data_IF_195818912949
#
_entry.id   IF_195818912949
#
_cell.length_a   1.000
_cell.length_b   1.000
_cell.length_c   1.000
_cell.angle_alpha   90.00
_cell.angle_beta   90.00
_cell.angle_gamma   90.00
#
_symmetry.space_group_name_H-M   'P 1'
#
loop_
_entity.id
_entity.type
_entity.pdbx_description
1 polymer ?
#
# COMPACT_ATOMS: atom_id res chain seq x y z
N UNK A 1 -2.38 1.30 11.89
CA UNK A 1 -3.83 1.60 12.30
C UNK A 1 -4.77 1.91 11.77
N UNK A 2 -4.51 3.40 11.75
CA UNK A 2 -5.76 4.42 11.04
C UNK A 2 -5.77 4.47 9.39
N UNK A 3 -4.92 4.04 8.81
CA UNK A 3 -4.54 3.99 7.29
C UNK A 3 -5.18 3.06 7.04
N UNK A 4 -4.49 1.49 7.20
CA UNK A 4 -4.97 0.43 6.57
C UNK A 4 -6.42 -0.42 6.61
N UNK A 5 -7.33 -0.03 7.30
CA UNK A 5 -8.41 -0.51 7.82
C UNK A 5 -9.45 -0.36 6.83
N UNK A 6 -9.36 0.19 6.44
CA UNK A 6 -10.16 0.72 4.86
C UNK A 6 -10.29 -0.09 3.83
N UNK A 7 -9.01 -0.11 3.68
CA UNK A 7 -8.63 -0.59 2.43
C UNK A 7 -8.76 -1.97 1.50
N UNK A 8 -9.32 -3.54 2.27
CA UNK A 8 -9.39 -4.12 2.02
C UNK A 8 -11.24 -3.87 1.87
N UNK A 9 -11.99 -3.64 3.03
CA UNK A 9 -13.52 -3.57 2.35
C UNK A 9 -13.61 -2.84 1.15
N UNK A 10 -12.84 -1.57 1.03
CA UNK A 10 -13.41 -0.58 -0.21
C UNK A 10 -12.85 -1.34 -1.59
N UNK A 11 -11.70 -2.46 -1.16
CA UNK A 11 -11.30 -3.46 -2.45
C UNK A 11 -12.07 -4.38 -2.63
N UNK A 12 -12.87 -4.83 -2.18
CA UNK A 12 -13.97 -5.96 -2.10
C UNK A 12 -15.17 -5.19 -2.52
N UNK A 13 -15.59 -4.22 -2.82
CA UNK A 13 -17.13 -3.40 -2.56
C UNK A 13 -16.98 -3.29 -3.99
N UNK A 14 -15.50 -2.69 -4.74
CA UNK A 14 -15.32 -1.99 -6.06
C UNK A 14 -15.34 -3.72 -7.41
N UNK A 15 -14.27 -4.27 -6.23
CA UNK A 15 -13.46 -5.50 -7.21
C UNK A 15 -12.42 -5.26 -7.94
N UNK A 16 -12.13 -4.28 -6.82
CA UNK A 16 -10.25 -3.74 -7.34
C UNK A 16 -9.12 -4.53 -6.49
N UNK A 17 -7.83 -4.36 -7.15
CA UNK A 17 -6.94 -4.65 -6.44
C UNK A 17 -6.79 -3.47 -5.29
N UNK A 18 -5.76 -3.76 -4.70
CA UNK A 18 -5.02 -3.16 -3.19
C UNK A 18 -3.67 -3.23 -3.60
N UNK A 19 -3.01 -2.37 -3.37
CA UNK A 19 -1.44 -2.39 -3.26
C UNK A 19 -1.16 -1.56 -2.11
N UNK A 20 0.25 -2.28 -1.35
CA UNK A 20 0.87 -1.90 -0.17
C UNK A 20 1.56 -2.38 -0.03
N UNK A 21 2.59 -2.33 1.24
CA UNK A 21 3.81 -3.12 1.44
C UNK A 21 3.40 -3.55 3.21
N UNK A 22 3.85 -4.37 3.51
CA UNK A 22 3.52 -4.91 5.49
C UNK A 22 4.85 -4.60 5.40
N UNK A 23 4.71 -4.71 7.48
CA UNK A 23 5.62 -4.37 8.22
C UNK A 23 6.51 -5.90 7.49
N UNK A 24 7.90 -5.77 8.15
CA UNK A 24 8.89 -6.41 8.54
C UNK A 24 9.44 -7.60 9.73
N UNK A 25 9.09 -6.29 10.41
CA UNK A 25 9.50 -6.85 11.67
C UNK A 25 8.98 -6.26 13.17
N UNK A 26 7.63 -5.59 13.03
CA UNK A 26 7.28 -5.60 13.94
C UNK A 26 5.46 -5.24 13.62
N UNK A 27 5.01 -6.06 14.34
CA UNK A 27 3.84 -6.29 14.31
C UNK A 27 2.50 -5.68 15.19
N UNK A 28 3.43 -5.22 16.85
CA UNK A 28 2.51 -5.41 17.76
C UNK A 28 1.55 -4.15 17.54
N UNK A 29 1.85 -3.17 16.69
CA UNK A 29 1.04 -2.13 16.13
C UNK A 29 0.00 -1.72 15.27
N UNK A 30 0.08 -2.63 14.38
CA UNK A 30 -0.13 -3.44 12.74
C UNK A 30 -1.95 -3.51 13.01
N UNK A 31 -2.00 -3.36 11.45
CA UNK A 31 -3.23 -3.84 10.75
C UNK A 31 -2.86 -4.88 10.79
N UNK A 32 -3.58 -6.33 11.56
CA UNK A 32 -3.13 -7.92 10.86
C UNK A 32 -4.42 -7.94 10.08
N UNK A 33 -5.52 -7.36 9.09
CA UNK A 33 -6.41 -7.64 8.51
C UNK A 33 -5.48 -7.18 7.46
N UNK A 34 -4.70 -6.10 7.27
CA UNK A 34 -4.58 -5.92 5.47
C UNK A 34 -3.57 -6.68 4.76
N UNK A 35 -4.24 -6.97 4.12
CA UNK A 35 -3.43 -8.28 3.17
C UNK A 35 -3.59 -7.49 1.93
N UNK A 36 -2.57 -7.05 1.13
CA UNK A 36 -2.78 -6.48 0.16
C UNK A 36 -2.31 -7.59 -1.41
N UNK A 37 -2.97 -7.03 -2.06
CA UNK A 37 -2.98 -8.07 -3.50
C UNK A 37 -1.97 -7.87 -4.29
N UNK A 38 -1.20 -6.58 -4.44
CA UNK A 38 -0.22 -6.27 -4.71
C UNK A 38 1.45 -5.78 -3.85
N UNK A 39 2.14 -6.44 -3.61
CA UNK A 39 3.70 -5.76 -2.94
C UNK A 39 4.15 -4.95 -3.45
N UNK A 40 3.92 -3.73 -3.13
CA UNK A 40 4.92 -2.08 -3.44
C UNK A 40 6.69 -2.73 -3.75
N UNK A 41 7.04 -2.00 -4.87
CA UNK A 41 8.28 -1.90 -4.85
C UNK A 41 8.99 -0.84 -5.14
N UNK A 42 9.80 0.00 -5.05
CA UNK A 42 10.49 1.65 -5.44
C UNK A 42 10.85 1.88 -6.57
N UNK A 43 11.16 0.26 -7.47
CA UNK A 43 11.01 0.49 -9.27
C UNK A 43 9.87 -0.06 -10.03
N UNK A 44 8.84 0.02 -9.33
CA UNK A 44 7.59 -0.32 -10.13
C UNK A 44 6.83 1.05 -10.63
N UNK A 45 5.39 1.37 -11.37
CA UNK A 45 5.49 2.02 -11.69
C UNK A 45 3.55 1.44 -12.01
N UNK A 46 2.46 2.67 -11.39
CA UNK A 46 1.42 1.90 -11.31
C UNK A 46 0.82 2.38 -12.32
N UNK A 47 0.60 2.15 -13.42
CA UNK A 47 -0.10 2.67 -14.76
C UNK A 47 -1.91 2.73 -15.15
N UNK A 48 -2.42 3.64 -15.32
CA UNK A 48 -4.34 3.34 -15.51
C UNK A 48 -4.03 3.79 -16.89
N UNK A 49 -5.01 3.96 -17.80
CA UNK A 49 -5.74 5.14 -19.14
C UNK A 49 -5.01 6.01 -19.21
N UNK A 50 -5.21 6.77 -17.94
CA UNK A 50 -5.02 8.41 -17.75
C UNK A 50 -3.95 8.62 -17.10
N UNK A 51 -3.23 8.08 -15.77
CA UNK A 51 -2.31 8.36 -15.36
C UNK A 51 -0.86 7.14 -14.89
N UNK A 52 0.20 7.87 -14.78
CA UNK A 52 1.23 6.43 -14.16
C UNK A 52 1.42 7.32 -13.10
N UNK A 53 1.57 6.45 -12.51
CA UNK A 53 2.03 6.78 -10.48
C UNK A 53 3.48 6.44 -10.18
N UNK A 54 4.08 6.61 -9.60
CA UNK A 54 5.83 5.99 -9.23
C UNK A 54 5.49 5.77 -7.58
N UNK A 55 5.50 4.44 -7.07
CA UNK A 55 5.64 4.09 -5.46
C UNK A 55 7.09 5.11 -5.17
N UNK A 56 7.50 5.83 -3.80
CA UNK A 56 8.85 5.90 -3.45
C UNK A 56 8.53 5.52 -1.97
N UNK A 57 9.74 4.97 -1.92
CA UNK A 57 9.87 4.62 -0.40
C UNK A 57 10.51 5.26 0.33
N UNK A 58 9.34 5.49 1.39
CA UNK A 58 9.86 6.63 2.36
C UNK A 58 9.93 6.50 3.39
N UNK A 59 10.55 5.25 4.01
CA UNK A 59 10.83 4.57 5.80
C UNK A 59 11.04 6.11 6.64
N UNK A 60 10.23 5.49 7.86
CA UNK A 60 10.48 6.76 9.14
C UNK A 60 9.38 6.37 9.85
N UNK A 61 8.63 7.16 9.51
CA UNK A 61 7.44 6.77 10.32
C UNK A 61 6.51 6.56 10.32
N UNK A 62 6.67 4.86 9.32
CA UNK A 62 6.56 3.91 9.11
C UNK A 62 7.30 2.95 8.16
N UNK A 63 7.86 1.44 8.97
CA UNK A 63 9.15 1.37 7.88
C UNK A 63 8.27 0.91 6.42
N UNK A 64 7.51 0.16 6.13
CA UNK A 64 6.85 0.13 4.85
C UNK A 64 5.49 1.47 4.36
N UNK A 65 6.07 2.88 5.26
CA UNK A 65 5.69 3.89 4.59
C UNK A 65 6.34 4.43 2.54
N UNK A 66 5.31 4.63 2.15
CA UNK A 66 5.65 5.14 0.75
C UNK A 66 4.84 6.42 0.34
N UNK A 67 5.58 7.49 -0.38
CA UNK A 67 4.72 8.20 -1.16
C UNK A 67 4.54 7.78 -2.74
N UNK A 68 3.94 8.81 -3.38
CA UNK A 68 2.99 8.59 -4.73
C UNK A 68 3.68 10.19 -5.49
N UNK A 69 4.80 9.85 -6.41
CA UNK A 69 4.74 10.53 -7.38
C UNK A 69 4.31 10.49 -9.02
N UNK A 70 3.77 11.35 -9.45
CA UNK A 70 3.40 11.64 -11.08
C UNK A 70 3.94 12.87 -11.74
#
# INVERSE_FOLDING_TARGET
>A
MDHSPGAKPLAERLSIPCYGKLVENDFSIQDESFKPDFILSEDEHIETEEYTIKPIHTPGHASNHYCFFD
#
